data_IF_129518237905
#
_entry.id   IF_129518237905
#
_cell.length_a   1.000
_cell.length_b   1.000
_cell.length_c   1.000
_cell.angle_alpha   90.00
_cell.angle_beta   90.00
_cell.angle_gamma   90.00
#
_symmetry.space_group_name_H-M   'P 1'
#
loop_
_entity.id
_entity.type
_entity.pdbx_description
1 polymer ?
#
# COMPACT_ATOMS: atom_id res chain seq x y z
N UNK A 1 34.21 -48.81 36.05
CA UNK A 1 33.95 -47.67 36.22
C UNK A 1 34.37 -47.15 34.61
N UNK A 2 33.28 -46.46 34.01
CA UNK A 2 33.58 -46.10 32.25
C UNK A 2 32.64 -44.87 32.30
N UNK A 3 32.85 -43.92 32.85
CA UNK A 3 32.06 -42.43 32.64
C UNK A 3 31.91 -42.07 31.30
N UNK A 4 30.12 -41.91 31.03
CA UNK A 4 29.47 -41.27 30.01
C UNK A 4 29.65 -39.51 30.17
N UNK A 5 29.71 -39.17 28.86
CA UNK A 5 30.22 -37.87 28.76
C UNK A 5 28.97 -37.58 27.95
N UNK A 6 28.02 -37.23 28.37
CA UNK A 6 27.09 -35.95 27.87
C UNK A 6 27.44 -34.67 27.73
N UNK A 7 28.26 -34.34 26.40
CA UNK A 7 28.41 -32.96 26.05
C UNK A 7 27.38 -32.60 25.41
N UNK A 8 26.19 -31.76 26.24
CA UNK A 8 25.06 -30.68 25.93
C UNK A 8 25.90 -29.92 24.37
N UNK A 9 24.61 -29.80 23.99
CA UNK A 9 24.62 -29.21 21.95
C UNK A 9 24.30 -28.19 23.38
N UNK A 10 24.86 -26.44 22.71
CA UNK A 10 24.56 -25.43 22.81
C UNK A 10 22.79 -25.18 22.03
N UNK A 11 21.87 -24.98 22.17
CA UNK A 11 20.55 -24.17 22.01
C UNK A 11 20.70 -23.40 22.09
N UNK A 12 21.62 -22.40 21.04
CA UNK A 12 21.26 -21.42 20.80
C UNK A 12 20.36 -20.74 20.98
N UNK A 13 19.69 -19.28 21.26
CA UNK A 13 18.23 -18.95 21.06
C UNK A 13 17.89 -19.25 19.81
N UNK A 14 16.52 -19.15 19.11
CA UNK A 14 16.03 -19.01 18.27
C UNK A 14 16.91 -17.79 17.45
N UNK A 15 17.11 -17.70 16.36
CA UNK A 15 17.82 -16.32 15.38
C UNK A 15 16.26 -15.75 15.54
N UNK A 16 15.88 -14.89 16.15
CA UNK A 16 14.55 -14.06 15.56
C UNK A 16 14.76 -14.19 14.10
N UNK A 17 13.86 -14.20 13.54
CA UNK A 17 13.87 -14.04 11.94
C UNK A 17 13.86 -12.76 12.01
N UNK A 18 14.77 -12.31 11.65
CA UNK A 18 14.61 -10.47 11.32
C UNK A 18 13.85 -10.23 10.71
N UNK A 19 12.72 -9.77 10.81
CA UNK A 19 11.75 -8.82 10.21
C UNK A 19 12.40 -7.89 9.10
N UNK A 20 12.35 -8.34 7.51
CA UNK A 20 13.14 -7.54 6.84
C UNK A 20 12.93 -6.04 6.86
N UNK A 21 14.16 -5.17 6.79
CA UNK A 21 13.48 -3.90 6.98
C UNK A 21 13.01 -3.38 5.87
N UNK A 22 12.12 -2.66 5.88
CA UNK A 22 11.01 -1.84 4.28
C UNK A 22 12.22 -0.88 3.97
N UNK A 23 11.74 -1.43 2.40
CA UNK A 23 12.63 -0.61 1.52
C UNK A 23 12.24 0.75 1.28
N UNK A 24 13.01 2.06 0.73
CA UNK A 24 12.21 2.94 0.59
C UNK A 24 13.02 3.74 -0.90
N UNK A 25 12.04 3.69 -1.70
CA UNK A 25 12.56 4.38 -3.17
C UNK A 25 11.51 6.22 -2.84
N UNK A 26 12.66 7.05 -3.18
CA UNK A 26 12.07 8.61 -3.44
C UNK A 26 12.17 8.67 -4.76
N UNK A 27 10.80 9.39 -4.94
CA UNK A 27 10.47 9.42 -6.85
C UNK A 27 10.36 11.00 -7.05
N UNK A 28 10.80 11.71 -8.10
CA UNK A 28 10.38 13.08 -9.02
C UNK A 28 9.00 12.92 -9.34
N UNK A 29 7.96 13.45 -8.38
CA UNK A 29 6.36 13.21 -9.28
C UNK A 29 6.54 14.66 -9.39
N UNK A 30 5.26 15.08 -10.24
CA UNK A 30 4.44 16.14 -10.91
C UNK A 30 5.09 17.69 -10.31
N UNK A 31 4.63 17.74 -8.34
CA UNK A 31 4.78 18.82 -7.80
C UNK A 31 5.74 17.92 -6.81
N UNK A 32 6.51 17.64 -6.50
CA UNK A 32 7.31 17.56 -5.94
C UNK A 32 8.50 15.81 -5.69
N UNK A 33 8.50 15.62 -4.50
CA UNK A 33 9.57 14.75 -4.55
C UNK A 33 7.90 13.76 -3.55
N UNK A 34 7.45 12.69 -3.82
CA UNK A 34 7.26 11.57 -3.50
C UNK A 34 8.25 10.28 -2.80
N UNK A 35 8.12 10.06 -1.70
CA UNK A 35 8.85 9.38 -0.98
C UNK A 35 7.94 7.86 -0.64
N UNK A 36 8.52 6.65 -1.01
CA UNK A 36 7.24 5.36 -1.11
C UNK A 36 8.17 4.37 -0.30
N UNK A 37 7.76 3.93 0.90
CA UNK A 37 8.39 2.93 1.07
C UNK A 37 7.12 1.52 1.25
N UNK A 38 8.05 0.39 1.42
CA UNK A 38 7.06 -0.56 1.06
C UNK A 38 7.64 -1.98 1.86
N UNK A 39 6.55 -3.17 2.25
CA UNK A 39 7.65 -3.95 3.00
C UNK A 39 8.33 -4.82 2.56
N UNK A 40 9.73 -4.73 2.91
CA UNK A 40 10.92 -5.31 1.91
C UNK A 40 10.54 -7.23 1.74
N UNK A 41 10.92 -7.76 0.89
CA UNK A 41 11.15 -9.28 0.73
C UNK A 41 13.24 -9.53 0.61
N UNK A 42 13.44 -9.80 1.47
CA UNK A 42 15.21 -9.64 1.68
C UNK A 42 15.37 -10.52 0.19
N UNK A 43 16.64 -10.10 -0.26
CA UNK A 43 16.98 -10.39 -1.92
C UNK A 43 16.24 -10.42 -2.88
N UNK A 44 15.20 -9.61 -2.66
CA UNK A 44 13.96 -9.80 -4.09
C UNK A 44 14.24 -8.39 -4.80
N UNK A 45 14.41 -8.17 -5.92
CA UNK A 45 14.65 -6.97 -6.80
C UNK A 45 13.11 -6.31 -6.54
N UNK A 46 13.02 -4.92 -6.84
CA UNK A 46 11.53 -4.55 -7.20
C UNK A 46 11.15 -5.21 -8.27
N UNK A 47 10.06 -5.80 -8.16
CA UNK A 47 9.05 -6.35 -9.10
C UNK A 47 8.28 -5.39 -10.52
N UNK A 48 8.09 -5.86 -11.24
CA UNK A 48 7.47 -4.66 -12.73
C UNK A 48 5.66 -4.21 -11.58
N UNK A 49 5.42 -5.34 -11.37
CA UNK A 49 3.82 -4.97 -10.69
C UNK A 49 3.74 -3.44 -9.29
N UNK A 50 5.08 -3.76 -8.63
CA UNK A 50 5.55 -2.61 -7.25
C UNK A 50 6.04 -1.37 -8.50
N UNK A 51 6.86 -1.63 -8.87
CA UNK A 51 7.46 -0.73 -9.62
C UNK A 51 6.52 0.32 -10.35
N UNK A 52 5.04 -0.14 -10.83
CA UNK A 52 3.66 0.52 -11.69
C UNK A 52 2.83 0.77 -10.51
N UNK A 53 2.46 0.53 -9.57
CA UNK A 53 2.28 0.60 -8.43
C UNK A 53 3.29 1.88 -7.89
N UNK A 54 4.30 2.25 -7.69
CA UNK A 54 5.03 3.59 -7.41
C UNK A 54 5.01 4.69 -8.46
N UNK A 55 4.88 3.89 -9.58
CA UNK A 55 4.31 4.98 -10.52
C UNK A 55 3.06 5.79 -10.73
N UNK A 56 2.32 5.05 -10.24
CA UNK A 56 0.83 5.01 -10.01
C UNK A 56 1.15 6.31 -8.92
N UNK A 57 1.48 6.03 -7.57
CA UNK A 57 1.20 6.67 -6.69
C UNK A 57 2.07 7.94 -6.99
N UNK A 58 3.36 7.51 -7.83
CA UNK A 58 4.12 9.40 -7.87
C UNK A 58 3.29 9.93 -8.63
N UNK A 59 2.67 9.90 -9.83
CA UNK A 59 1.74 10.57 -10.88
C UNK A 59 0.43 10.99 -9.98
N UNK A 60 0.15 9.90 -9.22
CA UNK A 60 -1.11 10.78 -8.80
C UNK A 60 -1.46 11.41 -7.16
N UNK A 61 -0.16 11.37 -6.97
CA UNK A 61 0.58 11.78 -5.75
C UNK A 61 -0.58 13.02 -4.60
N UNK A 62 -0.53 14.12 -5.70
CA UNK A 62 -1.52 14.96 -4.98
C UNK A 62 -2.87 14.50 -4.40
N UNK A 63 -4.04 13.86 -5.52
CA UNK A 63 -4.95 12.98 -5.93
C UNK A 63 -5.33 12.09 -4.59
N UNK A 64 -4.30 11.56 -4.64
CA UNK A 64 -4.46 9.93 -3.53
C UNK A 64 -3.72 10.90 -1.62
N UNK A 65 -3.09 12.34 -1.61
CA UNK A 65 -2.53 12.54 -0.62
C UNK A 65 -3.95 13.25 -0.09
N UNK A 66 -5.07 13.82 -0.69
CA UNK A 66 -6.28 15.03 -0.80
C UNK A 66 -7.18 13.12 -0.31
N UNK A 67 -6.94 12.65 -0.70
CA UNK A 67 -8.01 11.30 -0.74
C UNK A 67 -7.76 10.74 0.79
N UNK A 68 -6.66 10.51 0.88
CA UNK A 68 -6.47 10.24 2.33
C UNK A 68 -6.47 10.80 3.16
N UNK A 69 -6.25 12.18 3.24
CA UNK A 69 -6.66 13.27 4.56
C UNK A 69 -8.03 13.56 4.46
N UNK A 70 -8.94 13.42 3.21
CA UNK A 70 -10.15 13.28 3.45
C UNK A 70 -11.23 12.42 4.28
N UNK A 71 -10.29 11.08 3.87
CA UNK A 71 -11.17 9.59 4.75
C UNK A 71 -10.47 10.06 5.68
N UNK A 72 -9.44 10.28 5.84
CA UNK A 72 -8.47 10.67 7.59
C UNK A 72 -9.53 11.39 8.72
N UNK A 73 -9.79 12.28 7.98
CA UNK A 73 -11.01 13.88 7.95
C UNK A 73 -12.60 13.28 8.50
N UNK A 74 -12.85 12.33 8.16
CA UNK A 74 -14.03 11.95 7.83
C UNK A 74 -14.05 10.59 9.02
N UNK A 75 -13.47 9.51 9.24
CA UNK A 75 -13.53 8.64 9.23
C UNK A 75 -12.36 7.97 10.47
N UNK A 76 -11.24 8.86 10.72
CA UNK A 76 -10.20 8.66 11.71
C UNK A 76 -9.09 7.76 11.03
N UNK A 77 -8.31 7.42 11.50
CA UNK A 77 -6.98 6.14 10.94
C UNK A 77 -7.19 5.28 9.65
N UNK A 78 -6.85 4.76 8.88
CA UNK A 78 -7.17 4.18 7.63
C UNK A 78 -6.11 4.32 6.76
N UNK A 79 -6.51 3.45 5.54
CA UNK A 79 -5.81 3.05 4.11
C UNK A 79 -6.65 3.35 2.68
N UNK A 80 -6.25 4.01 1.93
CA UNK A 80 -6.34 4.31 1.10
C UNK A 80 -6.66 3.43 -0.06
N UNK A 81 -7.55 1.98 -0.63
CA UNK A 81 -7.85 0.99 -1.43
C UNK A 81 -7.73 1.82 -2.46
N UNK A 82 -6.94 1.28 -3.46
CA UNK A 82 -7.07 1.02 -4.58
C UNK A 82 -7.25 0.00 -5.99
N UNK A 83 -8.35 -0.09 -6.60
CA UNK A 83 -8.91 -1.05 -7.25
C UNK A 83 -8.79 -0.78 -8.67
N UNK A 84 -7.74 -1.62 -9.65
CA UNK A 84 -8.25 -1.21 -10.62
C UNK A 84 -9.85 -1.94 -11.44
N UNK A 85 -10.08 -0.76 -12.15
CA UNK A 85 -11.92 -1.09 -12.47
C UNK A 85 -11.66 -1.96 -13.97
N UNK A 86 -12.29 -3.23 -13.87
CA UNK A 86 -12.48 -4.41 -14.81
C UNK A 86 -13.37 -3.45 -16.10
N UNK A 87 -12.62 -3.45 -17.06
CA UNK A 87 -13.35 -3.64 -18.73
C UNK A 87 -14.88 -4.23 -19.18
N UNK A 88 -14.66 -5.60 -17.91
CA UNK A 88 -16.15 -6.14 -18.24
C UNK A 88 -17.29 -5.46 -17.81
N UNK A 89 -17.17 -5.03 -16.29
CA UNK A 89 -17.99 -4.40 -15.68
C UNK A 89 -18.57 -3.29 -16.39
N UNK A 90 -17.73 -2.76 -17.29
CA UNK A 90 -18.25 -0.78 -18.15
C UNK A 90 -18.77 -2.22 -19.71
N UNK A 91 -19.31 -3.35 -19.70
CA UNK A 91 -19.67 -3.69 -21.01
C UNK A 91 -21.24 -3.32 -21.42
N UNK A 92 -21.66 -2.39 -20.02
CA UNK A 92 -22.97 -1.49 -20.80
C UNK A 92 -22.98 -0.20 -21.26
N UNK A 93 -21.46 0.58 -21.18
CA UNK A 93 -21.35 1.78 -21.76
C UNK A 93 -20.83 1.58 -22.69
N UNK A 94 -20.97 1.33 -23.93
CA UNK A 94 -20.64 0.89 -24.92
C UNK A 94 -19.72 2.20 -25.90
N UNK A 95 -18.63 2.87 -25.16
CA UNK A 95 -18.69 4.31 -25.81
C UNK A 95 -16.88 3.87 -26.23
N UNK A 96 -16.45 4.45 -27.17
CA UNK A 96 -15.45 3.90 -28.19
C UNK A 96 -14.07 4.61 -28.42
N UNK A 97 -13.96 5.55 -26.76
CA UNK A 97 -12.77 6.17 -26.65
C UNK A 97 -11.96 5.64 -25.51
N UNK A 98 -12.33 4.27 -24.24
CA UNK A 98 -11.97 3.68 -24.09
C UNK A 98 -10.10 3.02 -23.92
N UNK A 99 -9.13 3.12 -24.89
CA UNK A 99 -7.86 2.49 -24.97
C UNK A 99 -6.67 3.24 -24.35
N UNK A 100 -7.09 4.63 -24.43
CA UNK A 100 -6.23 5.45 -24.00
C UNK A 100 -6.56 6.14 -22.42
N UNK A 101 -7.23 5.71 -21.34
CA UNK A 101 -7.95 6.12 -20.03
C UNK A 101 -7.65 4.10 -19.08
N UNK A 102 -7.00 4.51 -17.82
CA UNK A 102 -6.93 3.38 -17.51
C UNK A 102 -7.92 3.76 -15.76
N UNK A 103 -9.12 3.44 -15.56
CA UNK A 103 -10.01 3.44 -14.46
C UNK A 103 -9.41 2.94 -12.91
N UNK A 104 -9.71 3.86 -12.04
CA UNK A 104 -8.95 3.06 -10.64
C UNK A 104 -10.30 3.64 -9.78
N UNK A 105 -10.61 2.66 -8.81
CA UNK A 105 -11.80 3.12 -7.90
C UNK A 105 -11.04 3.03 -7.04
N UNK A 106 -11.15 4.18 -5.92
CA UNK A 106 -10.73 4.78 -4.77
C UNK A 106 -11.67 4.13 -3.24
N UNK A 107 -11.21 3.65 -2.53
CA UNK A 107 -12.14 3.44 -1.11
C UNK A 107 -11.10 3.68 0.15
N UNK A 108 -12.07 4.33 0.81
CA UNK A 108 -10.93 4.20 2.41
C UNK A 108 -11.64 3.55 3.54
N UNK A 109 -10.81 2.85 3.81
CA UNK A 109 -10.97 1.36 4.90
C UNK A 109 -10.18 2.07 6.18
N UNK A 110 -10.77 1.98 7.39
CA UNK A 110 -10.49 2.33 9.03
C UNK A 110 -9.98 0.67 9.14
N UNK A 111 -9.32 1.38 10.06
CA UNK A 111 -8.21 0.12 11.31
C UNK A 111 -9.01 -0.54 11.51
N UNK A 112 -9.95 0.21 12.72
CA UNK A 112 -11.22 -0.25 13.41
C UNK A 112 -12.77 -0.46 12.66
N UNK A 113 -12.85 -2.10 12.79
CA UNK A 113 -14.21 -2.21 12.22
C UNK A 113 -15.12 -3.10 11.47
N UNK A 114 -14.36 -2.85 10.02
CA UNK A 114 -14.48 -3.75 8.89
C UNK A 114 -13.60 -5.00 8.62
N UNK A 115 -12.52 -4.53 9.61
CA UNK A 115 -11.43 -6.06 9.44
C UNK A 115 -12.19 -6.83 10.71
N UNK A 116 -12.79 -7.50 11.19
CA UNK A 116 -13.46 -8.30 11.85
C UNK A 116 -13.66 -9.17 11.46
N UNK A 117 -13.84 -9.82 10.34
CA UNK A 117 -12.94 -10.81 9.38
C UNK A 117 -11.86 -10.73 9.16
N UNK A 118 -11.22 -11.72 10.10
CA UNK A 118 -9.48 -11.98 9.75
C UNK A 118 -8.84 -11.59 8.87
N UNK A 119 -7.95 -10.51 8.51
CA UNK A 119 -7.33 -10.17 7.06
C UNK A 119 -6.64 -11.12 6.61
N UNK A 120 -7.20 -12.29 5.59
CA UNK A 120 -6.32 -12.71 4.71
C UNK A 120 -6.65 -11.18 3.46
N UNK A 121 -6.12 -10.29 3.29
CA UNK A 121 -5.01 -10.47 1.94
C UNK A 121 -4.29 -9.66 1.82
N UNK A 122 -3.63 -8.87 2.65
CA UNK A 122 -2.18 -7.96 2.64
C UNK A 122 -1.04 -9.00 2.44
N UNK A 123 0.07 -8.41 0.97
CA UNK A 123 1.18 -9.82 1.53
C UNK A 123 2.23 -9.09 2.59
N UNK A 124 1.92 -8.05 3.16
CA UNK A 124 2.43 -7.73 4.49
C UNK A 124 1.34 -7.29 5.36
N UNK A 125 0.54 -7.98 6.46
CA UNK A 125 -0.36 -7.67 7.60
C UNK A 125 0.28 -7.02 8.36
N UNK A 126 1.57 -7.74 9.08
CA UNK A 126 1.83 -7.36 10.24
C UNK A 126 2.53 -5.60 9.93
N UNK A 127 3.20 -5.75 9.03
CA UNK A 127 3.87 -3.88 8.68
C UNK A 127 2.32 -3.15 8.33
N UNK A 128 1.79 -3.49 7.97
CA UNK A 128 0.51 -2.80 7.89
C UNK A 128 -0.32 -2.25 9.09
N UNK A 129 -0.20 -3.03 9.70
CA UNK A 129 -0.74 -3.08 11.32
C UNK A 129 0.20 -1.87 12.18
N UNK A 130 1.21 -2.07 12.57
CA UNK A 130 2.55 -1.32 12.43
C UNK A 130 1.92 -0.18 12.24
N UNK A 131 1.94 0.27 10.54
CA UNK A 131 1.88 1.64 10.20
C UNK A 131 0.62 1.62 10.61
N UNK A 132 -0.52 1.09 10.68
CA UNK A 132 -1.76 2.35 11.42
C UNK A 132 -1.39 2.77 12.85
N UNK A 133 -0.16 2.30 13.60
CA UNK A 133 0.02 2.59 14.95
C UNK A 133 0.92 3.90 14.59
N UNK A 134 1.57 3.84 13.86
CA UNK A 134 2.91 4.42 13.54
C UNK A 134 3.06 5.90 12.91
N UNK A 135 2.16 6.05 11.60
CA UNK A 135 2.21 6.89 10.80
C UNK A 135 1.34 7.95 10.68
N UNK A 136 1.55 9.59 10.58
CA UNK A 136 0.99 10.60 10.51
C UNK A 136 0.24 10.93 9.21
N UNK A 137 -1.26 11.00 9.64
CA UNK A 137 -1.94 11.05 8.86
C UNK A 137 -1.63 12.55 7.75
N UNK A 138 -0.90 13.69 8.72
CA UNK A 138 -0.99 14.86 7.99
C UNK A 138 0.48 14.82 7.23
N UNK A 139 1.03 13.87 7.41
CA UNK A 139 2.59 14.21 6.43
C UNK A 139 2.40 12.81 5.39
N UNK A 140 1.53 12.17 5.64
CA UNK A 140 1.54 10.73 4.77
C UNK A 140 0.13 10.03 4.79
N UNK A 141 0.24 9.14 3.71
CA UNK A 141 -0.66 8.36 3.20
C UNK A 141 -0.66 6.72 3.34
N UNK A 142 -1.37 5.84 3.88
CA UNK A 142 -1.58 4.92 3.60
C UNK A 142 -2.13 3.78 2.27
N UNK A 143 -1.63 3.19 1.25
CA UNK A 143 -2.39 3.11 0.41
C UNK A 143 -2.63 1.00 0.06
N UNK A 144 -3.74 0.77 0.01
CA UNK A 144 -3.72 -0.67 -0.38
C UNK A 144 -3.55 -0.96 -1.69
N UNK A 145 -2.92 -1.92 -2.37
CA UNK A 145 -3.19 -1.82 -4.04
C UNK A 145 -3.76 -3.37 -4.17
N UNK A 146 -5.44 -3.36 -4.68
CA UNK A 146 -6.12 -5.19 -5.05
C UNK A 146 -5.40 -5.64 -5.96
N UNK A 147 -5.46 -6.67 -6.56
CA UNK A 147 -4.72 -7.10 -7.78
C UNK A 147 -6.38 -7.55 -8.13
N UNK A 148 -5.58 -7.01 -9.84
CA UNK A 148 -6.90 -7.35 -10.49
C UNK A 148 -7.85 -8.75 -10.53
N UNK A 149 -9.39 -8.49 -10.61
CA UNK A 149 -10.08 -9.88 -10.81
C UNK A 149 -9.42 -10.92 -11.31
N UNK A 150 -8.74 -10.87 -12.65
CA UNK A 150 -8.48 -12.09 -13.44
C UNK A 150 -7.36 -12.59 -13.26
N UNK A 151 -6.63 -12.11 -11.53
CA UNK A 151 -5.43 -13.18 -10.59
C UNK A 151 -6.46 -14.36 -10.27
N UNK A 152 -7.76 -14.48 -10.00
CA UNK A 152 -8.29 -15.83 -10.08
C UNK A 152 -8.30 -16.87 -10.83
N UNK A 153 -7.71 -16.60 -12.21
CA UNK A 153 -7.20 -17.06 -13.26
C UNK A 153 -5.82 -17.89 -13.28
N UNK A 154 -5.03 -17.09 -12.25
CA UNK A 154 -3.33 -17.25 -12.22
C UNK A 154 -2.68 -17.39 -10.93
N UNK A 155 -3.53 -17.08 -9.97
CA UNK A 155 -3.35 -17.47 -8.70
C UNK A 155 -3.87 -15.89 -8.08
N UNK A 156 -4.86 -16.52 -6.26
CA UNK A 156 -4.45 -15.19 -5.51
C UNK A 156 -3.30 -14.39 -5.10
N UNK A 157 -3.09 -13.30 -5.76
CA UNK A 157 -2.06 -12.72 -5.48
C UNK A 157 -2.62 -11.70 -4.26
N UNK A 158 -2.09 -11.57 -3.11
CA UNK A 158 -2.89 -10.67 -1.91
C UNK A 158 -2.28 -9.32 -2.12
N UNK A 159 -3.28 -8.59 -1.90
CA UNK A 159 -3.15 -6.71 -1.86
C UNK A 159 -1.79 -6.41 -0.99
N UNK A 160 -1.24 -5.25 -1.68
CA UNK A 160 0.28 -4.77 -1.42
C UNK A 160 -0.32 -3.77 -0.78
N UNK A 161 0.41 -3.47 0.67
CA UNK A 161 0.74 -2.16 1.25
C UNK A 161 1.47 -1.33 0.79
N UNK A 162 1.09 0.23 0.77
CA UNK A 162 2.39 0.84 0.77
C UNK A 162 2.60 2.36 1.81
N UNK A 163 3.55 2.73 2.64
CA UNK A 163 3.61 4.24 3.00
C UNK A 163 4.47 4.91 2.14
N UNK A 164 2.75 6.57 1.84
CA UNK A 164 3.84 7.53 1.21
C UNK A 164 3.64 8.62 1.68
N UNK A 165 4.80 9.57 1.31
CA UNK A 165 5.07 10.82 1.75
C UNK A 165 5.07 11.71 0.95
N UNK A 166 5.20 12.98 0.94
CA UNK A 166 5.46 13.92 -0.88
C UNK A 166 5.06 15.34 -0.29
N UNK A 167 5.79 15.74 -1.64
CA UNK A 167 4.91 17.10 -1.91
C UNK A 167 3.96 17.04 -2.84
N UNK A 168 2.50 18.16 -2.36
CA UNK A 168 1.92 18.88 -1.22
C UNK A 168 1.92 17.62 -0.19
N UNK A 169 1.48 17.97 1.23
CA UNK A 169 1.59 17.27 2.20
C UNK A 169 -0.10 17.29 2.23
N UNK A 170 -0.63 16.17 3.16
CA UNK A 170 -1.96 15.65 2.28
C UNK A 170 -3.02 16.96 2.96
N UNK A 171 -2.79 17.92 3.93
CA UNK A 171 -4.16 18.52 4.36
C UNK A 171 -3.53 19.74 2.85
N UNK A 172 -2.40 20.35 2.58
CA UNK A 172 -2.21 21.31 1.26
C UNK A 172 -2.87 20.46 0.01
N UNK A 173 -2.75 19.31 -0.34
CA UNK A 173 -2.95 18.40 -1.11
C UNK A 173 -4.63 18.66 -1.42
N UNK A 174 -5.54 18.38 -0.29
CA UNK A 174 -6.70 18.50 -0.06
C UNK A 174 -7.40 19.88 -0.38
N UNK A 175 -6.85 20.72 -0.27
CA UNK A 175 -6.78 22.41 -0.03
C UNK A 175 -6.76 22.44 -1.71
N UNK A 176 -5.81 22.34 -2.07
CA UNK A 176 -5.33 22.10 -3.59
C UNK A 176 -6.57 21.82 -4.83
N UNK A 177 -7.44 20.38 -4.05
CA UNK A 177 -8.51 19.76 -4.82
C UNK A 177 -9.26 20.29 -4.31
N UNK A 178 -9.70 21.26 -3.65
CA UNK A 178 -10.89 22.29 -3.12
C UNK A 178 -10.90 23.57 -3.86
N UNK A 179 -9.76 23.89 -4.60
CA UNK A 179 -9.78 25.26 -4.67
C UNK A 179 -10.56 24.98 -6.23
N UNK A 180 -11.47 26.08 -6.24
CA UNK A 180 -11.94 26.42 -8.06
C UNK A 180 -10.89 26.49 -9.06
N UNK A 181 -11.16 25.78 -9.90
CA UNK A 181 -10.25 25.62 -11.52
C UNK A 181 -10.66 27.54 -11.66
N UNK A 182 -9.60 28.34 -11.60
CA UNK A 182 -9.16 29.44 -12.17
C UNK A 182 -9.08 29.63 -13.50
#
# INVERSE_FOLDING_TARGET
>A
MGLWSFLKRPFGPPEEASTPAPRTNTYAGETGLVEITTPAVPGRPLSAEEAAHHQFITSNWRQLAAAAYAGFRHYGIGVVVIEKRSRETDAREKTTVIDAFEAHDLAYATGMGMWTQRPPHSSAPDWLDEQFQTYEPLDAGLFLFRPHHDAERTGYSPPRPYHAAGTPAPPEALEHARAPFN
#
